data_IF_330966963227
#
_entry.id   IF_330966963227
#
_cell.length_a   1.000
_cell.length_b   1.000
_cell.length_c   1.000
_cell.angle_alpha   90.00
_cell.angle_beta   90.00
_cell.angle_gamma   90.00
#
_symmetry.space_group_name_H-M   'P 1'
#
loop_
_entity.id
_entity.type
_entity.pdbx_description
1 polymer ?
#
# COMPACT_ATOMS: atom_id res chain seq x y z
N UNK A 1 12.36 17.79 12.34
CA UNK A 1 12.07 16.83 13.30
C UNK A 1 11.64 17.10 14.68
N UNK A 2 10.27 17.13 14.98
CA UNK A 2 10.00 16.98 16.22
C UNK A 2 9.83 15.89 16.65
N UNK A 3 11.37 15.16 17.68
CA UNK A 3 11.07 13.96 18.77
C UNK A 3 10.19 14.40 20.07
N UNK A 4 9.20 14.08 19.58
CA UNK A 4 8.41 14.52 20.98
C UNK A 4 9.31 13.21 22.20
N UNK A 5 9.45 14.09 22.90
CA UNK A 5 10.72 13.36 24.21
C UNK A 5 9.58 13.32 25.34
N UNK A 6 9.09 12.13 25.10
CA UNK A 6 7.83 11.49 26.27
C UNK A 6 8.92 11.30 27.86
N UNK A 7 8.62 12.04 28.69
CA UNK A 7 9.38 12.06 30.19
C UNK A 7 9.48 10.43 30.80
N UNK A 8 10.31 10.13 31.21
CA UNK A 8 10.56 8.87 31.85
C UNK A 8 9.32 8.47 32.75
N UNK A 9 8.71 9.22 33.09
CA UNK A 9 7.62 9.26 33.79
C UNK A 9 6.59 8.53 33.53
N UNK A 10 6.01 9.64 31.71
CA UNK A 10 5.16 8.97 31.02
C UNK A 10 5.34 7.83 30.89
N UNK A 11 6.26 7.28 30.33
CA UNK A 11 6.61 5.76 30.19
C UNK A 11 6.78 4.93 31.14
N UNK A 12 6.86 5.10 32.67
CA UNK A 12 6.89 4.43 33.63
C UNK A 12 5.30 4.40 34.00
N UNK A 13 4.51 5.60 33.75
CA UNK A 13 2.78 5.27 34.09
C UNK A 13 2.46 3.92 33.14
N UNK A 14 2.82 3.87 32.11
CA UNK A 14 2.17 2.84 31.25
C UNK A 14 2.69 1.50 30.96
N UNK A 15 3.74 1.42 32.20
CA UNK A 15 3.45 -0.17 32.55
C UNK A 15 4.85 -0.93 31.27
N UNK A 16 5.91 -0.72 31.47
CA UNK A 16 6.94 -1.50 30.89
C UNK A 16 7.00 -1.63 29.25
N UNK A 17 6.42 -0.57 28.26
CA UNK A 17 6.45 -0.74 26.74
C UNK A 17 7.34 0.52 26.50
N UNK A 18 8.83 -0.28 26.20
CA UNK A 18 9.29 0.75 25.18
C UNK A 18 9.17 0.70 24.02
N UNK A 19 8.28 1.95 23.67
CA UNK A 19 8.30 2.63 22.44
C UNK A 19 9.06 3.06 21.70
N UNK A 20 9.93 2.21 20.70
CA UNK A 20 10.59 2.71 19.74
C UNK A 20 10.03 3.30 19.00
N UNK A 21 9.81 4.70 18.41
CA UNK A 21 9.89 5.69 17.89
C UNK A 21 10.50 5.47 16.16
N UNK A 22 10.06 4.63 15.42
CA UNK A 22 11.16 3.93 14.16
C UNK A 22 9.94 4.01 13.07
N UNK A 23 8.71 4.55 13.06
CA UNK A 23 7.60 5.14 12.60
C UNK A 23 7.20 6.31 11.39
N UNK A 24 6.30 6.09 10.75
CA UNK A 24 5.76 7.06 10.01
C UNK A 24 5.15 8.19 10.55
N UNK A 25 5.36 9.40 10.94
CA UNK A 25 4.33 10.30 11.00
C UNK A 25 3.91 11.35 9.85
N UNK A 26 2.74 11.71 9.96
CA UNK A 26 2.40 12.49 9.50
C UNK A 26 1.00 13.77 10.38
N UNK A 27 1.63 15.11 10.12
CA UNK A 27 0.88 16.36 11.09
C UNK A 27 0.18 17.00 10.04
N UNK A 28 -0.96 17.27 10.25
CA UNK A 28 -1.86 18.31 10.13
C UNK A 28 -2.58 19.56 10.72
N UNK A 29 -3.08 20.29 10.65
CA UNK A 29 -3.95 21.42 11.06
C UNK A 29 -3.34 20.99 12.81
N UNK A 30 -1.68 20.69 13.38
CA UNK A 30 -2.02 20.45 14.21
C UNK A 30 -2.19 19.42 15.28
N UNK A 31 -2.95 18.33 14.31
CA UNK A 31 -3.07 17.19 14.50
C UNK A 31 -1.53 16.12 14.26
N UNK A 32 -1.31 15.28 15.18
CA UNK A 32 -0.13 14.61 14.42
C UNK A 32 -0.91 12.98 14.19
N UNK A 33 -0.67 12.24 13.11
CA UNK A 33 -0.76 10.43 13.50
C UNK A 33 0.46 9.72 13.10
N UNK A 34 1.03 9.26 14.02
CA UNK A 34 1.91 8.30 13.47
C UNK A 34 1.78 6.67 14.55
N UNK A 35 2.78 5.93 13.47
CA UNK A 35 3.10 4.53 14.30
C UNK A 35 4.00 4.25 15.44
N UNK A 36 3.53 3.75 16.43
CA UNK A 36 4.36 3.11 17.43
C UNK A 36 4.47 1.66 17.41
N UNK A 37 5.71 1.51 17.71
CA UNK A 37 6.26 -0.32 17.64
C UNK A 37 6.55 -0.54 19.16
N UNK A 38 5.42 -2.00 18.91
CA UNK A 38 5.61 -2.33 20.29
C UNK A 38 7.06 -3.80 20.40
N UNK A 39 7.95 -3.15 20.93
CA UNK A 39 9.03 -3.84 20.90
C UNK A 39 9.37 -5.71 21.47
N UNK A 40 7.88 -5.49 22.22
CA UNK A 40 7.28 -6.97 22.66
C UNK A 40 6.83 -8.04 21.72
N UNK A 41 6.41 -7.50 20.60
CA UNK A 41 5.55 -8.30 19.61
C UNK A 41 5.40 -8.12 18.29
N UNK A 42 6.37 -6.96 18.49
CA UNK A 42 6.54 -6.69 16.54
C UNK A 42 4.77 -5.98 15.91
N UNK A 43 4.12 -5.75 16.59
CA UNK A 43 3.12 -4.77 16.58
C UNK A 43 2.96 -3.37 16.50
N UNK A 44 2.52 -3.05 15.68
CA UNK A 44 2.67 -1.32 15.44
C UNK A 44 1.27 -1.20 15.35
N UNK A 45 1.15 -0.17 17.05
CA UNK A 45 -0.41 1.08 17.08
C UNK A 45 -0.39 2.27 16.11
N UNK A 46 -1.01 2.59 15.46
CA UNK A 46 -1.60 3.78 15.25
C UNK A 46 -1.79 4.87 16.27
N UNK A 47 -1.74 6.11 16.08
CA UNK A 47 -1.88 7.09 17.41
C UNK A 47 -1.98 8.17 16.96
N UNK A 48 -2.93 8.77 17.50
CA UNK A 48 -3.41 10.17 16.74
C UNK A 48 -3.38 11.10 18.15
N UNK A 49 -3.08 12.32 18.06
CA UNK A 49 -2.63 13.23 18.85
C UNK A 49 -3.72 14.48 18.50
N UNK A 50 -4.52 15.13 18.95
CA UNK A 50 -5.30 16.06 18.51
C UNK A 50 -4.72 17.49 18.76
N UNK A 51 -5.33 19.05 18.53
CA UNK A 51 -4.18 20.41 18.95
C UNK A 51 -4.18 20.34 20.55
N UNK A 52 -4.90 19.99 21.03
CA UNK A 52 -5.13 19.67 22.54
C UNK A 52 -3.83 18.86 23.21
N UNK A 53 -3.28 18.04 22.62
CA UNK A 53 -2.15 17.55 22.72
C UNK A 53 -2.54 15.58 23.33
N UNK A 54 -3.75 15.94 23.68
CA UNK A 54 -4.80 14.39 23.84
C UNK A 54 -4.43 13.35 22.93
N UNK A 55 -3.56 11.73 23.67
CA UNK A 55 -3.33 10.82 22.74
C UNK A 55 -4.68 10.31 22.73
N UNK A 56 -4.67 9.30 21.82
CA UNK A 56 -5.59 8.68 21.39
C UNK A 56 -5.51 7.45 20.37
N UNK A 57 -6.15 6.37 20.77
CA UNK A 57 -5.80 5.46 19.94
C UNK A 57 -7.30 5.10 18.69
N UNK A 58 -6.51 5.23 17.55
CA UNK A 58 -8.22 5.21 16.65
C UNK A 58 -8.70 4.04 16.38
N UNK A 59 -9.86 3.48 16.05
CA UNK A 59 -10.29 2.13 15.58
C UNK A 59 -9.79 1.64 14.35
N UNK A 60 -8.18 1.62 14.67
CA UNK A 60 -7.31 0.86 13.16
C UNK A 60 -6.72 -0.28 14.03
N UNK A 61 -6.86 -1.49 13.54
CA UNK A 61 -6.60 -2.93 13.89
C UNK A 61 -4.95 -2.82 14.14
N UNK A 62 -4.43 -3.09 15.18
CA UNK A 62 -3.20 -3.04 15.74
C UNK A 62 -2.38 -4.32 14.65
N UNK A 63 -1.27 -3.89 14.37
CA UNK A 63 -0.57 -4.40 12.96
C UNK A 63 0.36 -3.83 12.08
N UNK A 64 1.48 -4.52 11.53
CA UNK A 64 2.44 -3.34 10.68
C UNK A 64 1.54 -2.21 9.61
N UNK A 65 1.81 -1.15 9.92
CA UNK A 65 1.58 -0.19 9.61
C UNK A 65 2.01 1.01 8.48
N UNK A 66 1.33 1.35 7.76
CA UNK A 66 2.14 2.85 6.70
C UNK A 66 0.89 3.60 6.29
N UNK A 67 1.49 5.01 6.05
CA UNK A 67 1.05 5.65 5.77
C UNK A 67 1.48 5.92 3.90
N UNK A 68 -0.01 6.48 3.63
CA UNK A 68 0.54 7.23 2.44
C UNK A 68 -0.69 8.49 2.64
N UNK A 69 -0.14 9.82 2.44
CA UNK A 69 -1.02 10.92 1.91
C UNK A 69 -0.83 12.00 0.91
N UNK A 70 -2.03 12.86 0.59
CA UNK A 70 -1.90 13.52 -0.52
C UNK A 70 -2.57 14.47 -0.12
N UNK A 71 -2.18 15.82 -0.41
CA UNK A 71 -3.56 16.68 0.10
C UNK A 71 -3.81 16.83 1.92
N UNK A 72 -5.08 16.94 1.54
CA UNK A 72 -5.74 16.66 3.21
C UNK A 72 -6.02 15.02 3.40
N UNK A 73 -5.66 14.29 2.71
CA UNK A 73 -6.48 12.48 2.98
C UNK A 73 -4.83 11.81 3.24
N UNK A 74 -5.45 11.19 4.88
CA UNK A 74 -3.97 10.32 5.07
C UNK A 74 -5.42 9.09 5.43
N UNK A 75 -4.03 7.71 4.47
CA UNK A 75 -4.75 6.61 4.67
C UNK A 75 -3.51 5.72 5.30
N UNK A 76 -4.39 4.91 6.00
CA UNK A 76 -3.29 4.01 6.81
C UNK A 76 -3.54 2.66 6.20
N UNK A 77 -2.72 1.86 5.34
CA UNK A 77 -2.73 0.33 5.37
C UNK A 77 -2.09 -0.27 6.74
N UNK A 78 -3.32 -1.50 7.05
CA UNK A 78 -2.60 -2.35 8.29
C UNK A 78 -3.19 -3.67 7.67
N UNK A 79 -2.05 -4.86 8.30
CA UNK A 79 -2.43 -6.09 8.02
C UNK A 79 -2.97 -6.59 9.70
N UNK A 80 -3.37 -5.91 10.54
CA UNK A 80 -3.92 -6.13 11.69
C UNK A 80 -5.40 -6.77 11.33
N UNK A 81 -5.97 -7.97 11.71
CA UNK A 81 -6.71 -8.64 12.19
C UNK A 81 -7.61 -9.22 10.28
N UNK A 82 -5.94 -8.85 9.21
CA UNK A 82 -6.53 -9.00 7.59
C UNK A 82 -5.40 -9.52 7.47
N UNK A 83 -4.67 -10.17 7.51
CA UNK A 83 -3.21 -10.89 6.75
C UNK A 83 -3.15 -10.30 5.23
N UNK A 84 -4.31 -10.23 4.60
CA UNK A 84 -3.83 -9.41 2.73
C UNK A 84 -3.84 -8.28 2.82
N UNK A 85 -3.95 -7.34 4.20
CA UNK A 85 -4.23 -5.96 4.21
C UNK A 85 -5.80 -5.54 3.88
N UNK A 86 -5.78 -3.95 4.40
CA UNK A 86 -6.73 -3.57 4.36
C UNK A 86 -5.97 -1.82 4.26
N UNK A 87 -7.28 -1.03 3.95
CA UNK A 87 -6.96 0.79 4.52
C UNK A 87 -7.66 1.48 4.54
N UNK A 88 -7.40 2.58 5.62
CA UNK A 88 -8.13 3.25 5.92
C UNK A 88 -8.14 4.79 5.56
N UNK A 89 -9.28 5.09 5.75
CA UNK A 89 -9.32 6.60 5.70
C UNK A 89 -9.25 7.64 6.92
N UNK A 90 -8.23 8.12 7.13
CA UNK A 90 -8.32 8.59 8.43
C UNK A 90 -8.36 10.47 8.03
N UNK A 91 -9.32 11.00 8.46
CA UNK A 91 -9.69 12.79 8.50
C UNK A 91 -9.10 13.00 9.87
N UNK A 92 -8.07 14.09 9.79
CA UNK A 92 -7.39 14.56 10.79
C UNK A 92 -8.01 15.00 11.45
N UNK A 93 -9.04 16.09 11.36
CA UNK A 93 -9.54 17.33 12.17
C UNK A 93 -10.36 16.22 12.90
N UNK A 94 -10.06 16.75 14.16
CA UNK A 94 -11.23 15.59 15.57
C UNK A 94 -12.70 16.10 15.42
N UNK A 95 -12.93 15.31 15.45
CA UNK A 95 -14.61 15.25 16.04
C UNK A 95 -15.19 16.07 17.67
N UNK A 96 -16.52 16.27 17.57
CA UNK A 96 -16.32 17.21 18.91
C UNK A 96 -15.74 16.08 19.99
N UNK A 97 -16.07 14.91 19.94
CA UNK A 97 -15.26 13.91 21.09
C UNK A 97 -13.92 13.68 21.09
N UNK A 98 -12.97 14.38 20.19
CA UNK A 98 -11.82 14.41 19.81
C UNK A 98 -10.98 13.38 19.09
N UNK A 99 -11.89 12.67 18.59
CA UNK A 99 -11.50 11.61 17.98
C UNK A 99 -11.19 11.64 16.46
N UNK A 100 -10.41 11.25 15.57
CA UNK A 100 -10.25 11.66 13.86
C UNK A 100 -11.25 10.78 13.68
N UNK A 101 -11.82 10.86 12.51
CA UNK A 101 -12.67 10.53 11.96
C UNK A 101 -11.75 9.14 11.10
N UNK A 102 -12.51 7.96 11.15
CA UNK A 102 -12.07 6.79 10.51
C UNK A 102 -13.13 5.74 9.91
N UNK A 103 -12.72 5.75 8.73
CA UNK A 103 -13.57 4.71 8.00
C UNK A 103 -12.53 3.74 6.90
N UNK A 104 -12.82 2.27 6.67
CA UNK A 104 -12.43 1.77 6.15
C UNK A 104 -13.16 1.50 4.73
N UNK A 105 -11.72 2.23 3.78
CA UNK A 105 -11.45 2.39 2.49
C UNK A 105 -11.43 1.24 1.14
N UNK A 106 -10.87 0.68 2.03
CA UNK A 106 -10.29 -0.89 0.93
C UNK A 106 -10.42 -1.65 1.92
N UNK A 107 -11.52 -3.15 1.84
CA UNK A 107 -11.51 -4.19 3.11
C UNK A 107 -10.55 -4.99 2.49
N UNK A 108 -10.94 -5.86 3.51
CA UNK A 108 -9.89 -7.23 3.60
C UNK A 108 -10.40 -8.31 2.66
N UNK A 109 -9.97 -8.40 1.37
CA UNK A 109 -10.09 -9.44 0.32
C UNK A 109 -9.12 -10.96 1.01
N UNK A 110 -9.79 -11.74 1.30
CA UNK A 110 -9.07 -12.90 1.28
C UNK A 110 -8.25 -13.03 0.07
N UNK A 111 -6.83 -13.49 0.47
CA UNK A 111 -6.18 -14.57 -1.26
C UNK A 111 -6.21 -12.89 -2.01
N UNK A 112 -6.27 -11.59 -1.60
CA UNK A 112 -5.85 -10.75 -2.06
C UNK A 112 -4.89 -9.90 -1.54
N UNK A 113 -3.66 -9.89 -1.57
CA UNK A 113 -2.72 -9.12 -0.78
C UNK A 113 -2.17 -7.46 -1.26
N UNK A 114 -2.82 -6.76 -0.40
CA UNK A 114 -2.13 -5.46 -0.48
C UNK A 114 -0.59 -5.04 -0.69
N UNK A 115 -0.25 -4.45 -1.60
CA UNK A 115 1.21 -4.08 -1.93
C UNK A 115 1.34 -2.71 -1.27
N UNK A 116 1.74 -2.08 -2.48
CA UNK A 116 1.41 -0.50 -2.38
C UNK A 116 0.45 0.31 -2.56
N UNK A 117 0.20 1.25 -1.47
CA UNK A 117 -0.95 2.21 -1.83
C UNK A 117 -0.16 3.85 -1.84
N UNK A 118 -1.26 4.51 -2.86
CA UNK A 118 -1.40 5.74 -3.21
C UNK A 118 -2.34 6.55 -3.09
N UNK A 119 -2.31 7.53 -2.09
CA UNK A 119 -3.29 8.66 -1.64
C UNK A 119 -3.58 9.54 -3.26
N UNK A 120 -4.73 9.67 -3.36
CA UNK A 120 -5.17 10.36 -4.66
C UNK A 120 -5.98 11.68 -3.85
N UNK A 121 -6.20 12.52 -4.22
CA UNK A 121 -7.45 13.57 -4.13
C UNK A 121 -8.83 13.37 -3.72
N UNK A 122 -9.42 12.59 -4.24
CA UNK A 122 -10.91 11.76 -3.94
C UNK A 122 -10.82 10.16 -3.80
N UNK A 123 -9.75 9.45 -3.64
CA UNK A 123 -9.84 8.32 -3.32
C UNK A 123 -8.14 8.05 -2.71
N UNK A 124 -8.36 6.85 -2.77
CA UNK A 124 -6.66 5.66 -2.81
C UNK A 124 -6.58 4.97 -3.85
N UNK A 125 -5.42 4.52 -4.47
CA UNK A 125 -4.98 3.71 -5.47
C UNK A 125 -4.17 2.30 -4.65
N UNK A 126 -4.59 0.91 -4.72
CA UNK A 126 -3.77 0.00 -4.17
C UNK A 126 -3.24 -0.52 -5.35
N UNK A 127 -2.03 -1.25 -5.62
CA UNK A 127 -1.68 -2.29 -5.90
C UNK A 127 -2.17 -3.98 -5.24
N UNK A 128 -1.96 -4.65 -5.37
CA UNK A 128 -2.34 -5.99 -5.21
C UNK A 128 -1.83 -7.20 -5.74
N UNK A 129 -1.68 -7.99 -5.18
CA UNK A 129 -1.63 -9.56 -5.81
C UNK A 129 -2.74 -10.57 -5.56
N UNK A 130 -3.67 -11.17 -6.52
CA UNK A 130 -4.85 -12.12 -6.25
C UNK A 130 -4.40 -13.29 -7.07
N UNK A 131 -4.49 -14.23 -6.07
CA UNK A 131 -3.76 -15.73 -7.39
C UNK A 131 -2.79 -15.49 -8.11
N UNK A 132 -1.84 -14.87 -7.25
CA UNK A 132 -0.20 -14.71 -8.06
C UNK A 132 -0.65 -13.38 -9.31
N UNK A 133 -1.47 -13.13 -9.52
CA UNK A 133 -1.72 -12.45 -10.46
C UNK A 133 -2.03 -10.69 -9.93
N UNK A 134 -0.74 -9.82 -10.28
CA UNK A 134 -0.75 -8.11 -9.87
C UNK A 134 -2.07 -7.81 -10.19
N UNK A 135 -2.44 -6.95 -9.56
CA UNK A 135 -3.91 -5.77 -10.13
C UNK A 135 -3.31 -4.35 -9.52
N UNK A 136 -4.45 -3.42 -9.95
CA UNK A 136 -4.28 -2.24 -9.18
C UNK A 136 -5.72 -1.54 -9.09
N UNK A 137 -6.13 -0.94 -7.83
CA UNK A 137 -7.52 -0.84 -7.81
C UNK A 137 -7.31 0.47 -7.45
N UNK A 138 -8.39 1.15 -8.05
CA UNK A 138 -8.66 2.62 -6.78
C UNK A 138 -10.15 2.45 -6.12
N UNK A 139 -10.21 3.02 -5.50
CA UNK A 139 -11.19 2.95 -4.50
C UNK A 139 -11.74 4.96 -3.87
N UNK A 140 -12.61 5.44 -3.91
CA UNK A 140 -13.17 6.40 -3.46
C UNK A 140 -13.42 6.94 -2.19
N UNK A 141 -13.07 7.85 -1.75
CA UNK A 141 -13.44 8.16 -0.24
C UNK A 141 -14.36 7.25 1.01
N UNK A 142 -15.45 7.19 0.06
CA UNK A 142 -16.64 6.35 0.25
C UNK A 142 -16.15 4.55 0.33
N UNK A 143 -15.38 4.05 -0.26
CA UNK A 143 -14.93 3.03 -0.14
C UNK A 143 -15.43 2.15 -1.84
N UNK A 144 -16.41 2.76 -2.49
CA UNK A 144 -16.66 2.44 -3.94
C UNK A 144 -15.37 2.41 -4.83
N UNK A 145 -15.58 0.92 -5.26
CA UNK A 145 -14.18 0.53 -6.21
C UNK A 145 -14.72 1.57 -7.49
N UNK A 146 -13.59 2.48 -7.90
CA UNK A 146 -13.95 3.52 -9.01
C UNK A 146 -13.32 2.35 -10.10
N UNK A 147 -12.25 2.45 -10.07
CA UNK A 147 -11.06 2.03 -11.22
C UNK A 147 -10.79 0.07 -10.68
N UNK A 148 -10.78 -0.77 -11.72
CA UNK A 148 -9.46 -1.98 -11.52
C UNK A 148 -8.82 -2.26 -12.73
N UNK A 149 -7.73 -2.30 -12.93
CA UNK A 149 -6.32 -2.36 -13.76
C UNK A 149 -6.01 -4.29 -13.39
N UNK A 150 -6.46 -4.91 -14.59
CA UNK A 150 -5.51 -6.41 -14.40
C UNK A 150 -4.85 -6.36 -15.62
N UNK A 151 -3.94 -7.49 -15.63
CA UNK A 151 -3.02 -7.24 -16.48
C UNK A 151 -2.51 -8.81 -16.48
N UNK A 152 -2.55 -9.46 -18.23
CA UNK A 152 -2.37 -10.80 -18.18
C UNK A 152 -1.35 -11.73 -18.14
N UNK A 153 -0.21 -11.16 -17.84
CA UNK A 153 1.00 -11.42 -17.63
C UNK A 153 0.98 -10.71 -15.75
N UNK A 154 2.21 -12.24 -14.96
CA UNK A 154 2.83 -11.63 -14.07
C UNK A 154 4.10 -10.99 -13.77
N UNK A 155 3.68 -9.61 -13.12
CA UNK A 155 4.50 -8.61 -13.14
C UNK A 155 4.27 -7.93 -11.45
N UNK A 156 4.97 -6.73 -11.25
CA UNK A 156 4.88 -6.28 -10.14
C UNK A 156 4.55 -4.77 -10.33
N UNK A 157 3.42 -3.69 -9.78
CA UNK A 157 2.87 -2.66 -9.80
C UNK A 157 3.97 -1.99 -8.90
N UNK A 158 4.89 -0.74 -8.68
CA UNK A 158 5.90 -0.17 -7.59
C UNK A 158 5.90 1.52 -8.08
N UNK A 159 6.38 2.32 -7.29
CA UNK A 159 6.69 3.52 -6.94
C UNK A 159 4.90 4.33 -7.70
N UNK A 160 4.56 4.00 -7.14
CA UNK A 160 2.63 4.67 -7.42
C UNK A 160 3.03 5.85 -6.61
N UNK A 161 2.28 7.13 -7.46
CA UNK A 161 2.58 8.20 -7.07
C UNK A 161 1.14 9.33 -7.49
N UNK A 162 0.54 9.92 -6.91
CA UNK A 162 -0.48 10.87 -7.22
C UNK A 162 -0.10 12.04 -8.05
N UNK A 163 -0.80 12.14 -9.01
CA UNK A 163 -0.24 13.38 -10.04
C UNK A 163 -1.09 14.42 -9.74
N UNK A 164 -0.57 15.93 -10.06
CA UNK A 164 -2.07 16.77 -9.33
C UNK A 164 -2.96 16.97 -10.89
N UNK A 165 -2.94 16.51 -11.45
CA UNK A 165 -4.08 16.16 -12.59
C UNK A 165 -5.28 15.17 -12.42
N UNK A 166 -5.13 14.53 -11.01
CA UNK A 166 -6.08 13.12 -10.85
C UNK A 166 -5.57 11.87 -11.35
N UNK A 167 -4.30 11.79 -12.19
CA UNK A 167 -3.87 10.93 -12.16
C UNK A 167 -2.83 10.18 -11.44
N UNK A 168 -2.47 8.61 -11.69
CA UNK A 168 -1.62 8.02 -10.77
C UNK A 168 -0.32 7.55 -11.65
N UNK A 169 0.26 7.76 -11.32
CA UNK A 169 1.76 7.31 -12.08
C UNK A 169 2.57 6.24 -11.00
N UNK A 170 3.06 5.30 -12.24
CA UNK A 170 3.46 3.93 -11.66
C UNK A 170 4.54 3.10 -12.47
N UNK A 171 5.49 2.67 -11.93
CA UNK A 171 6.02 1.43 -12.42
C UNK A 171 5.69 -0.32 -12.67
N UNK A 172 5.57 -0.43 -13.72
CA UNK A 172 5.27 -1.71 -14.33
C UNK A 172 6.96 -2.25 -14.68
N UNK A 173 6.66 -3.66 -14.04
CA UNK A 173 7.75 -4.83 -14.86
C UNK A 173 7.68 -5.64 -14.71
N UNK A 174 8.09 -6.83 -15.77
CA UNK A 174 7.82 -8.66 -15.44
C UNK A 174 9.10 -9.43 -15.72
N UNK A 175 9.14 -9.98 -15.23
CA UNK A 175 10.51 -11.00 -15.78
C UNK A 175 10.99 -10.91 -17.11
N UNK A 176 10.27 -10.64 -18.28
CA UNK A 176 10.84 -10.22 -19.03
C UNK A 176 10.80 -8.57 -20.30
N UNK A 177 9.99 -8.12 -19.18
CA UNK A 177 9.91 -6.35 -19.28
C UNK A 177 10.82 -5.69 -18.35
N UNK A 178 12.15 -4.88 -18.65
CA UNK A 178 12.92 -3.85 -17.54
C UNK A 178 11.29 -2.88 -17.13
N UNK A 179 11.24 -1.90 -15.97
CA UNK A 179 10.92 -0.77 -16.20
C UNK A 179 10.37 -0.28 -17.03
N UNK A 180 8.83 0.19 -17.36
CA UNK A 180 8.26 0.82 -18.07
C UNK A 180 7.30 1.95 -16.93
N UNK A 181 7.58 2.82 -17.11
CA UNK A 181 6.62 3.98 -16.55
C UNK A 181 5.33 4.53 -17.06
N UNK A 182 4.30 4.29 -16.42
CA UNK A 182 2.89 4.39 -17.22
C UNK A 182 2.23 5.15 -16.39
N UNK A 183 1.14 5.67 -16.79
CA UNK A 183 -0.21 6.68 -15.94
C UNK A 183 -1.15 6.17 -16.53
N UNK A 184 -1.95 6.23 -15.26
CA UNK A 184 -3.44 6.11 -15.30
C UNK A 184 -4.49 7.35 -14.94
N UNK A 185 -5.15 7.63 -16.40
CA UNK A 185 -6.05 8.84 -16.03
C UNK A 185 -7.38 7.74 -14.86
N UNK A 186 -7.45 8.28 -13.42
CA UNK A 186 -8.21 7.52 -12.79
C UNK A 186 -9.87 7.82 -12.70
N UNK A 187 -10.34 8.33 -13.78
CA UNK A 187 -11.23 9.24 -14.62
C UNK A 187 -12.13 8.20 -15.58
N UNK A 188 -10.84 8.02 -16.26
CA UNK A 188 -11.02 7.07 -17.76
C UNK A 188 -10.85 5.81 -17.21
N UNK A 189 -9.94 5.39 -16.61
CA UNK A 189 -9.25 4.43 -16.83
C UNK A 189 -8.09 4.21 -18.04
N UNK A 190 -7.85 4.89 -18.85
CA UNK A 190 -6.82 4.72 -19.72
C UNK A 190 -5.68 5.20 -19.23
N UNK A 191 -4.87 4.01 -19.95
CA UNK A 191 -2.97 3.91 -19.14
C UNK A 191 -2.45 4.62 -20.72
N UNK A 192 -1.45 5.30 -20.49
CA UNK A 192 -0.43 6.02 -21.29
C UNK A 192 0.73 5.18 -20.53
N UNK A 193 2.00 4.71 -21.35
CA UNK A 193 2.92 4.89 -21.26
C UNK A 193 4.42 5.94 -21.03
N UNK A 194 4.94 6.15 -20.09
CA UNK A 194 5.66 8.31 -19.89
C UNK A 194 6.93 7.86 -20.06
N UNK A 195 7.84 6.32 -20.09
CA UNK A 195 9.19 6.44 -20.47
C UNK A 195 9.55 4.87 -20.16
N UNK A 196 10.61 4.26 -20.64
CA UNK A 196 10.71 3.38 -20.38
C UNK A 196 12.39 2.98 -19.78
N UNK A 197 12.60 1.69 -19.34
CA UNK A 197 14.17 1.49 -18.80
C UNK A 197 14.61 0.98 -19.96
N UNK A 198 15.56 1.79 -20.54
CA UNK A 198 16.07 0.84 -21.69
C UNK A 198 17.59 0.36 -21.44
N UNK A 199 17.67 -1.07 -21.90
CA UNK A 199 19.00 -1.90 -21.44
C UNK A 199 19.85 -1.77 -22.84
N UNK A 200 20.59 -2.06 -22.99
CA UNK A 200 21.53 -1.37 -23.98
C UNK A 200 21.80 -3.50 -24.16
N UNK A 201 21.17 -3.74 -25.80
CA UNK A 201 21.62 -5.08 -25.75
C UNK A 201 20.47 -6.63 -25.76
N UNK A 202 19.39 -5.39 -24.97
CA UNK A 202 18.43 -6.12 -24.30
C UNK A 202 16.94 -5.62 -25.29
N UNK A 203 16.02 -6.93 -25.85
CA UNK A 203 15.16 -6.90 -27.12
C UNK A 203 13.88 -7.23 -25.56
N UNK A 204 13.13 -6.77 -25.43
CA UNK A 204 11.89 -7.38 -24.60
C UNK A 204 10.83 -8.37 -25.18
N UNK A 205 11.17 -7.84 -26.71
CA UNK A 205 10.16 -8.84 -27.97
C UNK A 205 10.71 -10.20 -28.29
N UNK A 206 12.21 -10.09 -27.54
CA UNK A 206 12.57 -11.71 -27.46
C UNK A 206 12.20 -12.53 -26.91
N UNK A 207 11.15 -12.33 -25.46
CA UNK A 207 11.11 -13.34 -24.57
C UNK A 207 10.16 -12.85 -24.15
N UNK A 208 9.56 -14.14 -23.91
CA UNK A 208 8.00 -14.81 -23.27
C UNK A 208 7.81 -15.12 -21.99
N UNK A 209 6.70 -14.39 -21.67
CA UNK A 209 6.52 -14.91 -19.73
C UNK A 209 5.23 -15.41 -19.92
N UNK A 210 5.44 -16.57 -18.96
CA UNK A 210 4.12 -17.41 -19.17
C UNK A 210 4.27 -18.40 -17.54
N UNK A 211 2.66 -18.15 -17.48
CA UNK A 211 2.30 -18.79 -15.61
C UNK A 211 1.98 -20.21 -16.52
N UNK A 212 2.07 -20.96 -15.50
CA UNK A 212 1.70 -22.53 -15.61
C UNK A 212 1.36 -22.77 -14.20
N UNK A 213 0.44 -23.82 -13.58
CA UNK A 213 0.46 -24.06 -12.53
C UNK A 213 1.57 -25.99 -12.58
N UNK A 214 2.05 -26.00 -11.71
CA UNK A 214 2.39 -27.43 -10.70
C UNK A 214 2.11 -27.87 -10.26
N UNK A 215 1.73 -29.09 -10.06
CA UNK A 215 1.22 -29.94 -8.70
C UNK A 215 2.36 -30.52 -8.29
N UNK A 216 2.10 -29.99 -7.13
CA UNK A 216 3.03 -30.84 -6.13
C UNK A 216 3.41 -31.97 -5.20
N UNK A 217 4.00 -32.64 -4.78
CA UNK A 217 4.03 -33.93 -4.28
C UNK A 217 2.38 -34.29 -3.52
N UNK A 218 2.32 -33.58 -2.95
CA UNK A 218 1.26 -33.71 -1.66
C UNK A 218 -0.43 -32.91 -2.75
N UNK A 219 -0.13 -32.67 -3.81
CA UNK A 219 -1.17 -32.46 -4.50
C UNK A 219 -1.84 -30.89 -4.67
N UNK A 220 -0.79 -30.09 -4.06
CA UNK A 220 -1.09 -28.60 -4.58
C UNK A 220 -0.78 -28.26 -5.56
N UNK A 221 -1.23 -26.98 -6.17
CA UNK A 221 -1.17 -26.50 -7.48
C UNK A 221 -0.60 -25.12 -7.04
N UNK A 222 0.65 -25.25 -7.67
CA UNK A 222 1.89 -23.88 -7.60
C UNK A 222 2.16 -23.39 -8.58
N UNK A 223 1.70 -22.22 -8.50
CA UNK A 223 2.09 -21.25 -9.59
C UNK A 223 3.49 -20.84 -10.13
N UNK A 224 3.81 -21.17 -11.22
CA UNK A 224 5.23 -21.27 -11.56
C UNK A 224 5.09 -19.74 -13.01
N UNK A 225 6.19 -18.98 -12.59
CA UNK A 225 6.47 -17.95 -13.79
C UNK A 225 7.54 -18.33 -14.19
N UNK A 226 7.81 -18.58 -15.69
CA UNK A 226 8.65 -18.63 -16.97
C UNK A 226 8.94 -18.08 -17.55
N UNK A 227 10.21 -17.46 -17.82
CA UNK A 227 10.50 -16.27 -18.75
C UNK A 227 11.70 -16.82 -19.14
N UNK A 228 11.09 -17.04 -20.88
CA UNK A 228 12.23 -17.51 -21.49
C UNK A 228 12.80 -16.97 -23.21
N UNK A 229 13.55 -17.34 -23.91
CA UNK A 229 13.62 -16.63 -25.15
C UNK A 229 12.78 -17.31 -26.01
N UNK A 230 11.90 -16.34 -27.03
CA UNK A 230 11.06 -17.09 -27.94
C UNK A 230 11.43 -18.24 -28.75
N UNK A 231 12.76 -18.22 -28.81
CA UNK A 231 13.36 -19.26 -29.75
C UNK A 231 14.03 -20.47 -29.23
N UNK A 232 13.65 -20.42 -27.71
CA UNK A 232 14.21 -21.51 -27.02
C UNK A 232 13.04 -22.78 -27.15
N UNK A 233 13.86 -24.02 -27.28
CA UNK A 233 12.86 -25.11 -27.39
C UNK A 233 12.61 -25.29 -26.13
N UNK A 234 11.96 -25.28 -25.68
CA UNK A 234 11.55 -26.16 -23.87
C UNK A 234 11.12 -27.59 -24.34
N UNK A 235 11.98 -28.32 -23.07
CA UNK A 235 12.22 -29.89 -23.14
C UNK A 235 11.82 -30.93 -22.61
#
# INVERSE_FOLDING_TARGET
>A
FLAYDLSDDEIAQKGDRRLAYDGEVVERNGSVLYTANSTTYGAESVIFVGPDGKQISPSIPEGTASFSTYGANVFVKTNGQAPDGRVFHVQMEPQADGQPKVAEVVPHIEGRNIGSVAALTDGVAVSFIENGMPGLAVYGLDGALKQQVTTPEPGVYSAMKAGSDGSLSFNWSTLGQPTVQKKLDVTTGAITETGETMIPGFNPDDYRVERKLYTSTDGTQVPISIAHRKDLKLD
#
